data_IF_981571612153
#
_entry.id   IF_981571612153
#
_cell.length_a   1.000
_cell.length_b   1.000
_cell.length_c   1.000
_cell.angle_alpha   90.00
_cell.angle_beta   90.00
_cell.angle_gamma   90.00
#
_symmetry.space_group_name_H-M   'P 1'
#
loop_
_entity.id
_entity.type
_entity.pdbx_description
1 polymer ?
#
# COMPACT_ATOMS: atom_id res chain seq x y z
N UNK A 1 10.31 -13.67 -23.59
CA UNK A 1 10.72 -14.31 -22.62
C UNK A 1 10.01 -15.64 -21.93
N UNK A 2 10.82 -16.64 -22.59
CA UNK A 2 10.37 -17.90 -21.53
C UNK A 2 11.35 -17.85 -20.18
N UNK A 3 10.08 -17.41 -19.40
CA UNK A 3 10.72 -17.46 -17.72
C UNK A 3 10.86 -19.23 -17.50
N UNK A 4 11.83 -19.69 -17.30
CA UNK A 4 12.21 -21.08 -16.70
C UNK A 4 11.90 -20.95 -14.85
N UNK A 5 10.44 -22.16 -15.23
CA UNK A 5 10.04 -22.89 -14.05
C UNK A 5 11.38 -23.49 -12.84
N UNK A 6 12.70 -22.27 -12.62
CA UNK A 6 13.79 -23.35 -12.26
C UNK A 6 13.38 -23.28 -10.66
N UNK A 7 12.57 -22.88 -9.99
CA UNK A 7 12.54 -22.98 -8.28
C UNK A 7 11.01 -22.93 -8.57
N UNK A 8 10.21 -23.77 -8.94
CA UNK A 8 8.92 -23.59 -9.06
C UNK A 8 8.60 -24.54 -7.50
N UNK A 9 9.44 -25.35 -7.82
CA UNK A 9 9.36 -26.59 -6.73
C UNK A 9 10.44 -26.68 -5.51
N UNK A 10 11.04 -25.29 -5.30
CA UNK A 10 12.08 -25.40 -4.32
C UNK A 10 11.15 -24.90 -2.68
N UNK A 11 11.95 -25.39 -1.80
CA UNK A 11 11.54 -24.66 -0.51
C UNK A 11 10.69 -23.49 -0.59
N UNK A 12 9.73 -23.15 0.53
CA UNK A 12 9.70 -22.18 1.29
C UNK A 12 10.68 -21.28 1.60
N UNK A 13 11.79 -21.64 2.38
CA UNK A 13 13.08 -20.67 2.82
C UNK A 13 13.71 -20.45 2.02
N UNK A 14 14.07 -21.40 0.64
CA UNK A 14 14.81 -20.69 -1.07
C UNK A 14 14.24 -20.13 -1.27
N UNK A 15 12.53 -19.94 -1.45
CA UNK A 15 11.95 -19.11 -2.05
C UNK A 15 11.89 -17.96 -1.56
N UNK A 16 11.79 -17.37 -0.40
CA UNK A 16 11.95 -16.41 0.25
C UNK A 16 13.26 -15.72 0.29
N UNK A 17 14.69 -16.72 0.53
CA UNK A 17 16.02 -16.47 0.28
C UNK A 17 16.11 -15.50 -0.88
N UNK A 18 15.75 -16.21 -2.47
CA UNK A 18 15.62 -15.87 -3.43
C UNK A 18 14.64 -14.59 -3.69
N UNK A 19 13.39 -14.67 -2.95
CA UNK A 19 12.90 -13.00 -3.12
C UNK A 19 13.61 -12.31 -2.43
N UNK A 20 14.72 -12.36 -1.60
CA UNK A 20 15.28 -11.24 -0.63
C UNK A 20 16.50 -11.06 -1.37
N UNK A 21 17.22 -11.89 -1.97
CA UNK A 21 18.46 -11.58 -3.41
C UNK A 21 17.85 -11.02 -4.08
N UNK A 22 16.91 -10.82 -4.86
CA UNK A 22 15.99 -10.04 -5.93
C UNK A 22 15.70 -8.70 -5.74
N UNK A 23 14.94 -8.41 -4.77
CA UNK A 23 14.75 -7.27 -4.00
C UNK A 23 15.81 -6.63 -3.89
N UNK A 24 17.08 -7.11 -3.17
CA UNK A 24 18.32 -6.52 -2.83
C UNK A 24 18.93 -6.00 -4.44
N UNK A 25 18.82 -7.01 -4.97
CA UNK A 25 19.77 -6.41 -6.82
C UNK A 25 19.06 -5.69 -7.32
N UNK A 26 17.11 -5.19 -6.98
CA UNK A 26 16.66 -4.04 -7.58
C UNK A 26 16.38 -3.09 -6.70
N UNK A 27 16.46 -3.08 -5.59
CA UNK A 27 16.84 -2.36 -4.78
C UNK A 27 18.22 -1.52 -4.79
N UNK A 28 19.00 -2.02 -5.15
CA UNK A 28 20.88 -1.45 -5.84
C UNK A 28 20.67 -0.93 -7.14
N UNK A 29 19.64 -1.10 -8.28
CA UNK A 29 19.46 -0.48 -9.26
C UNK A 29 18.36 0.28 -9.03
N UNK A 30 17.60 0.25 -8.15
CA UNK A 30 16.67 1.71 -8.14
C UNK A 30 17.40 2.49 -7.75
N UNK A 31 18.66 2.50 -6.62
CA UNK A 31 19.37 3.16 -5.95
C UNK A 31 20.43 4.15 -7.01
N UNK A 32 21.05 3.49 -7.46
CA UNK A 32 21.68 3.66 -9.06
C UNK A 32 21.30 4.93 -9.82
N UNK A 33 19.91 4.67 -10.18
CA UNK A 33 18.68 5.24 -11.03
C UNK A 33 18.22 6.39 -10.66
N UNK A 34 18.17 6.48 -9.23
CA UNK A 34 17.65 7.40 -8.36
C UNK A 34 18.74 8.75 -8.57
N UNK A 35 19.69 8.28 -7.98
CA UNK A 35 21.08 8.85 -7.92
C UNK A 35 21.06 9.64 -9.33
N UNK A 36 21.32 8.50 -10.67
CA UNK A 36 21.63 9.40 -11.96
C UNK A 36 20.74 10.32 -12.27
N UNK A 37 19.30 10.17 -11.87
CA UNK A 37 18.16 11.07 -12.18
C UNK A 37 18.62 12.18 -11.38
N UNK A 38 18.80 11.90 -9.97
CA UNK A 38 18.40 13.14 -9.44
C UNK A 38 19.60 14.13 -9.40
N UNK A 39 20.87 13.17 -9.65
CA UNK A 39 22.22 14.00 -10.36
C UNK A 39 21.86 15.09 -11.66
N UNK A 40 21.81 14.07 -12.52
CA UNK A 40 21.40 14.69 -13.81
C UNK A 40 20.26 15.40 -14.31
N UNK A 41 19.39 15.72 -13.41
CA UNK A 41 18.24 16.26 -13.67
C UNK A 41 18.12 17.52 -12.57
N UNK A 42 19.16 17.69 -11.81
CA UNK A 42 19.00 18.54 -10.64
C UNK A 42 18.76 20.34 -10.99
N UNK A 43 19.44 20.61 -12.37
CA UNK A 43 19.22 22.14 -12.44
C UNK A 43 18.51 22.35 -13.40
N UNK A 44 17.41 21.46 -14.09
CA UNK A 44 16.14 21.52 -14.62
C UNK A 44 14.73 21.23 -13.90
N UNK A 45 15.07 20.18 -13.33
CA UNK A 45 13.70 19.82 -12.68
C UNK A 45 13.35 20.48 -10.97
N UNK A 46 12.40 21.16 -10.64
CA UNK A 46 12.31 20.87 -9.11
C UNK A 46 12.12 19.46 -8.04
N UNK A 47 12.37 20.06 -7.40
CA UNK A 47 12.56 19.15 -5.80
C UNK A 47 11.64 17.93 -5.80
N UNK A 48 10.01 18.80 -6.37
CA UNK A 48 8.69 17.44 -6.30
C UNK A 48 8.92 16.94 -7.59
N UNK A 49 9.59 17.32 -8.71
CA UNK A 49 9.61 16.36 -9.66
C UNK A 49 10.51 15.73 -9.96
N UNK A 50 11.51 15.56 -9.00
CA UNK A 50 12.50 14.65 -8.82
C UNK A 50 12.48 13.70 -7.47
N UNK A 51 11.42 13.65 -6.71
CA UNK A 51 11.12 13.03 -5.40
C UNK A 51 10.06 12.12 -6.17
N UNK A 52 9.10 12.69 -6.96
CA UNK A 52 7.66 12.14 -8.06
C UNK A 52 8.48 10.92 -9.10
N UNK A 53 9.34 11.44 -10.00
CA UNK A 53 10.75 10.50 -10.59
C UNK A 53 11.41 9.18 -9.60
N UNK A 54 11.67 9.64 -8.64
CA UNK A 54 12.58 9.09 -7.76
C UNK A 54 11.38 7.39 -7.50
N UNK A 55 10.39 7.93 -7.09
CA UNK A 55 9.46 7.37 -6.84
C UNK A 55 8.93 6.31 -7.46
N UNK A 56 8.56 6.93 -8.65
CA UNK A 56 8.17 5.77 -10.40
C UNK A 56 9.84 5.17 -10.94
N UNK A 57 10.50 5.58 -9.94
CA UNK A 57 12.23 4.44 -10.43
C UNK A 57 11.75 3.40 -9.59
N UNK A 58 11.02 3.89 -7.74
CA UNK A 58 11.55 3.03 -7.27
C UNK A 58 10.27 2.15 -7.05
N UNK A 59 8.88 1.88 -7.79
CA UNK A 59 8.10 1.60 -7.86
C UNK A 59 7.98 0.65 -9.17
N UNK A 60 8.93 0.69 -9.98
CA UNK A 60 8.89 0.02 -10.96
C UNK A 60 9.79 -1.33 -10.87
N UNK A 61 11.21 -0.61 -10.07
CA UNK A 61 12.57 -1.91 -9.77
C UNK A 61 12.33 -2.21 -8.86
N UNK A 62 12.02 -1.93 -7.37
CA UNK A 62 12.20 -2.39 -6.46
C UNK A 62 10.60 -3.53 -5.66
N UNK A 63 9.19 -2.80 -6.33
CA UNK A 63 8.58 -3.27 -6.59
C UNK A 63 8.07 -4.46 -7.40
N UNK A 64 7.47 -3.80 -8.77
CA UNK A 64 6.91 -4.47 -9.92
C UNK A 64 8.17 -5.43 -10.32
N UNK A 65 8.92 -4.82 -10.80
CA UNK A 65 10.04 -5.83 -11.25
C UNK A 65 10.65 -7.41 -10.20
N UNK A 66 10.70 -6.93 -9.11
CA UNK A 66 11.03 -7.86 -8.25
C UNK A 66 9.75 -8.94 -8.15
N UNK A 67 8.54 -8.64 -7.91
CA UNK A 67 7.49 -9.19 -7.73
C UNK A 67 7.72 -9.93 -9.16
N UNK A 68 7.67 -9.50 -10.70
CA UNK A 68 7.41 -10.37 -12.13
C UNK A 68 8.53 -10.99 -12.23
N UNK A 69 10.07 -10.84 -11.97
CA UNK A 69 11.17 -12.08 -12.10
C UNK A 69 11.14 -12.81 -10.83
N UNK A 70 10.91 -12.34 -9.52
CA UNK A 70 10.94 -13.38 -8.91
C UNK A 70 9.48 -14.67 -9.41
N UNK A 71 8.52 -13.96 -9.53
CA UNK A 71 7.41 -15.11 -9.77
C UNK A 71 7.95 -15.79 -11.41
N UNK A 72 8.68 -15.31 -12.08
CA UNK A 72 8.96 -16.05 -13.17
C UNK A 72 9.97 -16.87 -13.33
N UNK A 73 10.72 -16.96 -11.93
CA UNK A 73 11.96 -18.06 -11.50
C UNK A 73 10.86 -19.06 -10.47
N UNK A 74 9.64 -18.81 -10.13
CA UNK A 74 8.48 -20.11 -9.10
C UNK A 74 7.45 -20.38 -10.66
N UNK A 75 7.31 -19.63 -11.72
CA UNK A 75 6.51 -20.12 -12.47
C UNK A 75 6.28 -19.72 -14.36
N UNK A 76 6.28 -20.95 -15.13
CA UNK A 76 6.38 -20.56 -16.23
C UNK A 76 5.20 -19.42 -16.68
N UNK A 77 4.33 -19.11 -16.09
CA UNK A 77 3.40 -18.18 -16.04
C UNK A 77 2.69 -17.06 -14.98
N UNK A 78 4.29 -15.99 -15.04
CA UNK A 78 4.31 -15.33 -13.88
C UNK A 78 3.39 -14.41 -13.02
N UNK A 79 2.37 -13.74 -14.26
CA UNK A 79 1.30 -13.12 -14.16
C UNK A 79 -0.28 -14.16 -13.91
N UNK A 80 -0.04 -15.08 -13.92
CA UNK A 80 -0.62 -16.13 -13.20
C UNK A 80 -0.70 -16.76 -11.74
N UNK A 81 0.89 -16.35 -11.78
CA UNK A 81 1.25 -16.84 -10.56
C UNK A 81 1.23 -15.94 -9.73
N UNK A 82 1.10 -14.49 -10.14
CA UNK A 82 0.48 -12.93 -9.00
C UNK A 82 -0.93 -13.09 -9.48
N UNK A 83 -1.82 -13.94 -10.05
CA UNK A 83 -3.19 -13.34 -9.88
C UNK A 83 -3.92 -12.24 -10.64
N UNK A 84 -2.57 -11.98 -11.55
CA UNK A 84 -2.87 -10.38 -12.71
C UNK A 84 -3.68 -11.04 -14.27
N UNK A 85 -4.14 -12.58 -14.00
CA UNK A 85 -4.26 -13.05 -15.30
C UNK A 85 -5.50 -12.78 -15.78
N UNK A 86 -6.86 -12.83 -14.58
CA UNK A 86 -8.03 -12.43 -14.78
C UNK A 86 -8.28 -11.35 -14.59
N UNK A 87 -9.50 -10.54 -15.54
CA UNK A 87 -10.15 -9.18 -15.39
C UNK A 87 -11.16 -9.21 -14.34
N UNK A 88 -11.18 -8.19 -13.51
CA UNK A 88 -12.28 -7.90 -12.68
C UNK A 88 -13.79 -7.48 -13.26
N UNK A 89 -14.49 -8.21 -12.78
CA UNK A 89 -16.02 -7.40 -12.96
C UNK A 89 -16.18 -6.05 -12.37
N UNK A 90 -16.66 -4.91 -13.16
CA UNK A 90 -16.84 -3.75 -12.87
C UNK A 90 -17.94 -3.79 -11.70
N UNK A 91 -19.02 -4.30 -11.47
CA UNK A 91 -19.81 -4.80 -9.97
C UNK A 91 -18.58 -5.03 -8.99
N UNK A 92 -17.50 -5.53 -9.17
CA UNK A 92 -16.40 -6.50 -7.85
C UNK A 92 -15.89 -4.61 -7.80
N UNK A 93 -15.05 -4.01 -8.85
CA UNK A 93 -14.67 -2.62 -8.18
C UNK A 93 -15.46 -1.61 -7.83
N UNK A 94 -16.69 -1.42 -8.10
CA UNK A 94 -17.59 -0.65 -7.74
C UNK A 94 -17.54 -0.73 -6.16
N UNK A 95 -18.20 -2.07 -5.71
CA UNK A 95 -17.87 -2.97 -4.22
C UNK A 95 -16.93 -2.57 -3.33
N UNK A 96 -16.15 -2.68 -4.62
CA UNK A 96 -14.51 -2.49 -3.30
C UNK A 96 -14.41 -0.73 -3.07
N UNK A 97 -14.90 0.19 -3.93
CA UNK A 97 -14.76 1.40 -3.74
C UNK A 97 -16.14 1.80 -2.91
N UNK A 98 -16.82 1.43 -2.41
CA UNK A 98 -17.90 1.27 -1.83
C UNK A 98 -17.57 1.18 -0.25
N UNK A 99 -16.94 -0.20 -0.34
CA UNK A 99 -16.54 -0.64 1.23
C UNK A 99 -15.24 0.05 1.69
N UNK A 100 -14.13 0.76 0.69
CA UNK A 100 -13.35 1.88 1.09
C UNK A 100 -14.09 2.87 1.49
N UNK A 101 -14.90 3.72 0.60
CA UNK A 101 -15.57 4.86 1.39
C UNK A 101 -16.36 4.96 2.76
N UNK A 102 -17.04 3.69 2.39
CA UNK A 102 -17.53 3.53 4.01
C UNK A 102 -16.91 3.25 5.25
N UNK A 103 -15.54 2.61 4.71
CA UNK A 103 -14.76 2.26 6.13
C UNK A 103 -13.79 3.21 6.39
N UNK A 104 -13.98 4.62 6.16
CA UNK A 104 -13.43 5.99 5.99
C UNK A 104 -13.54 6.56 7.79
N UNK A 105 -14.62 6.92 8.21
CA UNK A 105 -14.67 7.27 9.37
C UNK A 105 -14.22 6.09 10.64
N UNK A 106 -14.07 4.81 10.48
CA UNK A 106 -13.79 3.90 10.99
C UNK A 106 -12.14 4.07 11.37
N UNK A 107 -11.96 4.76 10.14
CA UNK A 107 -10.24 4.43 9.71
C UNK A 107 -9.82 5.87 10.23
N UNK A 108 -10.60 6.78 10.53
CA UNK A 108 -10.31 8.00 10.86
C UNK A 108 -9.93 7.88 13.22
N UNK A 109 -10.81 7.29 13.40
CA UNK A 109 -11.13 6.90 14.59
C UNK A 109 -9.60 6.00 14.57
N UNK A 110 -9.34 4.92 14.07
CA UNK A 110 -8.30 4.49 14.65
C UNK A 110 -6.80 5.03 13.93
N UNK A 111 -6.76 5.89 13.31
CA UNK A 111 -5.74 6.68 13.08
C UNK A 111 -5.78 7.70 14.30
N UNK A 112 -6.64 8.31 14.64
CA UNK A 112 -6.37 8.95 15.61
C UNK A 112 -5.93 8.66 16.90
N UNK A 113 -6.76 7.04 17.48
CA UNK A 113 -6.07 6.32 18.42
C UNK A 113 -4.55 6.01 18.36
N UNK A 114 -4.35 5.56 17.10
CA UNK A 114 -2.96 4.86 17.07
C UNK A 114 -1.93 6.09 17.40
N UNK A 115 -2.55 7.77 16.64
CA UNK A 115 -1.09 8.30 16.75
C UNK A 115 -1.09 9.50 17.95
N UNK A 116 -2.51 8.85 18.88
CA UNK A 116 -2.18 9.19 20.38
C UNK A 116 -1.39 8.21 21.32
N UNK A 117 -1.32 6.96 21.11
CA UNK A 117 -0.45 6.22 21.96
C UNK A 117 1.00 6.48 22.38
N UNK A 118 1.31 6.49 23.58
CA UNK A 118 3.09 6.72 24.11
C UNK A 118 3.62 5.60 24.36
N UNK A 119 4.98 5.70 24.55
CA UNK A 119 5.72 4.46 25.22
C UNK A 119 5.79 4.94 26.48
N UNK A 120 5.89 4.24 27.80
CA UNK A 120 6.31 4.42 29.44
C UNK A 120 7.75 5.31 28.88
N UNK A 121 7.82 5.93 29.83
CA UNK A 121 9.02 6.45 30.05
C UNK A 121 10.22 5.88 29.73
N UNK A 122 10.22 4.53 30.64
CA UNK A 122 11.93 4.09 30.31
C UNK A 122 11.77 3.58 28.72
N UNK A 123 11.10 3.73 27.85
CA UNK A 123 11.31 3.77 26.25
C UNK A 123 11.04 5.01 25.81
N UNK A 124 11.65 6.11 26.62
CA UNK A 124 11.18 7.61 25.89
C UNK A 124 12.52 7.76 24.59
N UNK A 125 13.37 7.28 24.63
CA UNK A 125 14.50 6.98 23.39
C UNK A 125 14.33 6.33 22.58
N UNK A 126 13.44 5.22 22.29
CA UNK A 126 12.41 4.83 21.46
C UNK A 126 11.57 5.62 20.87
N UNK A 127 10.80 6.12 21.74
CA UNK A 127 9.57 6.80 21.27
C UNK A 127 10.24 8.05 20.40
N UNK A 128 11.36 8.74 20.74
CA UNK A 128 11.61 9.63 20.18
C UNK A 128 12.38 9.42 18.88
N UNK A 129 13.13 8.47 18.93
CA UNK A 129 13.33 7.73 17.24
C UNK A 129 12.15 7.48 16.43
N UNK A 130 11.41 6.72 17.27
CA UNK A 130 9.79 6.50 16.32
C UNK A 130 9.22 7.64 15.74
N UNK A 131 9.39 9.10 16.48
CA UNK A 131 8.80 10.04 15.89
C UNK A 131 9.57 11.31 15.08
N UNK A 132 10.50 10.80 15.61
CA UNK A 132 11.93 11.41 14.33
C UNK A 132 11.72 11.05 13.14
N UNK A 133 11.31 9.50 13.14
CA UNK A 133 10.82 8.91 11.59
C UNK A 133 9.60 9.30 10.98
N UNK A 134 8.32 9.02 12.15
CA UNK A 134 7.51 9.91 11.18
C UNK A 134 7.55 11.13 10.51
N UNK A 135 8.34 11.99 11.73
CA UNK A 135 8.69 13.66 11.28
C UNK A 135 9.15 13.62 10.20
N UNK A 136 9.90 12.96 9.57
CA UNK A 136 10.58 12.64 8.29
C UNK A 136 10.37 12.56 7.37
N UNK A 137 9.42 11.55 7.55
CA UNK A 137 8.27 10.79 6.32
C UNK A 137 7.42 11.98 5.75
N UNK A 138 6.76 12.49 6.89
CA UNK A 138 5.70 13.68 6.89
C UNK A 138 6.47 14.36 5.69
N UNK A 139 7.56 14.79 6.42
CA UNK A 139 8.15 16.27 5.41
C UNK A 139 8.03 15.42 4.26
N UNK A 140 8.79 14.78 3.59
CA UNK A 140 8.37 14.30 2.37
C UNK A 140 7.04 14.00 1.58
N UNK A 141 6.25 13.48 2.43
CA UNK A 141 5.00 13.36 1.98
C UNK A 141 4.68 14.97 1.79
N UNK A 142 4.63 16.06 2.73
CA UNK A 142 4.13 17.43 2.10
C UNK A 142 5.02 17.76 1.11
N UNK A 143 6.18 17.39 0.91
CA UNK A 143 6.76 18.44 -0.22
C UNK A 143 6.53 17.26 -1.64
N UNK A 144 5.95 16.28 -1.60
CA UNK A 144 5.28 15.10 -2.73
C UNK A 144 4.10 15.82 -2.91
N UNK A 145 3.13 16.37 -2.17
CA UNK A 145 1.93 15.98 -2.44
C UNK A 145 1.91 17.91 -1.96
N UNK A 146 2.60 18.98 -2.41
CA UNK A 146 2.91 20.31 -2.46
C UNK A 146 2.17 20.53 -3.90
N UNK A 147 1.05 20.21 -4.67
CA UNK A 147 0.79 20.47 -5.89
C UNK A 147 -0.47 21.14 -6.21
N UNK A 148 -0.59 22.55 -6.97
CA UNK A 148 -0.99 23.00 -7.32
C UNK A 148 -1.90 23.36 -8.57
N UNK A 149 -1.03 22.26 -9.23
CA UNK A 149 -1.57 22.24 -11.00
C UNK A 149 -2.54 20.67 -11.57
N UNK A 150 -3.58 20.99 -12.00
CA UNK A 150 -3.99 19.46 -12.69
C UNK A 150 -3.38 18.59 -13.36
N UNK A 151 -2.60 19.11 -13.81
CA UNK A 151 -1.12 17.96 -14.56
C UNK A 151 -0.62 17.56 -13.62
N UNK A 152 0.27 17.86 -12.69
CA UNK A 152 0.35 17.36 -10.95
C UNK A 152 -0.34 16.48 -10.46
N UNK A 153 -1.88 17.30 -10.43
CA UNK A 153 -2.22 15.92 -9.70
C UNK A 153 -2.08 14.62 -10.54
N UNK A 154 -2.86 14.80 -11.71
CA UNK A 154 -3.00 13.91 -12.76
C UNK A 154 -2.05 12.88 -12.60
N UNK A 155 -0.60 13.14 -12.65
CA UNK A 155 0.73 12.47 -12.31
C UNK A 155 0.63 11.84 -10.91
N UNK A 156 0.55 12.40 -9.83
CA UNK A 156 0.70 12.27 -8.62
C UNK A 156 -0.15 10.86 -8.49
N UNK A 157 -1.53 10.98 -8.86
CA UNK A 157 -2.55 10.00 -8.71
C UNK A 157 -2.00 8.44 -9.23
N UNK A 158 -1.58 8.69 -11.15
CA UNK A 158 -0.81 7.43 -11.54
C UNK A 158 0.66 7.05 -10.80
N UNK A 159 1.32 7.93 -10.19
CA UNK A 159 2.52 7.33 -10.04
C UNK A 159 2.10 7.23 -8.17
N UNK A 160 1.41 7.45 -7.80
CA UNK A 160 0.48 7.06 -5.84
C UNK A 160 -0.03 6.35 -6.08
N UNK A 161 -1.22 6.09 -6.89
CA UNK A 161 -2.46 5.56 -7.02
C UNK A 161 -1.92 4.46 -7.92
N UNK A 162 -1.58 4.04 -9.12
CA UNK A 162 -1.69 2.91 -9.81
C UNK A 162 -0.29 2.57 -9.59
N UNK A 163 1.00 3.25 -9.84
CA UNK A 163 2.13 2.54 -9.91
C UNK A 163 2.62 2.01 -8.36
N UNK A 164 2.31 2.56 -7.51
CA UNK A 164 2.39 2.36 -5.99
C UNK A 164 1.24 0.87 -6.01
N UNK A 165 0.15 1.24 -6.03
CA UNK A 165 -0.82 0.24 -5.81
C UNK A 165 -0.69 -1.29 -6.45
N UNK A 166 -0.39 -0.82 -7.90
CA UNK A 166 0.25 -2.19 -8.64
C UNK A 166 1.45 -3.00 -7.72
N UNK A 167 3.03 -2.06 -7.90
CA UNK A 167 3.77 -2.80 -7.55
C UNK A 167 4.44 -3.50 -5.94
N UNK A 168 3.06 -2.72 -5.20
CA UNK A 168 3.30 -3.54 -3.93
C UNK A 168 2.52 -4.46 -3.56
N UNK A 169 1.33 -4.76 -4.40
CA UNK A 169 0.09 -5.25 -4.41
C UNK A 169 1.20 -6.36 -4.81
N UNK A 170 1.60 -6.86 -6.02
CA UNK A 170 2.29 -7.57 -6.54
C UNK A 170 3.33 -8.34 -5.85
N UNK A 171 3.71 -7.75 -4.87
CA UNK A 171 4.98 -7.96 -4.02
C UNK A 171 4.44 -8.85 -2.75
N UNK A 172 3.39 -7.42 -1.85
CA UNK A 172 2.50 -8.43 -1.04
C UNK A 172 1.63 -9.69 -1.23
N UNK A 173 0.89 -9.58 -1.25
CA UNK A 173 -0.40 -9.93 -2.00
C UNK A 173 -0.09 -11.27 -2.88
N UNK A 174 0.38 -10.62 -4.41
CA UNK A 174 0.73 -11.68 -5.32
C UNK A 174 2.10 -12.26 -5.07
N UNK A 175 2.83 -12.33 -4.43
CA UNK A 175 4.17 -12.80 -4.16
C UNK A 175 4.17 -13.40 -2.23
N UNK A 176 4.17 -12.65 -1.70
CA UNK A 176 4.73 -13.02 0.06
C UNK A 176 3.37 -13.64 0.61
N UNK A 177 2.27 -13.24 0.48
CA UNK A 177 1.16 -13.86 0.89
C UNK A 177 1.11 -14.91 0.60
N UNK A 178 0.91 -15.30 -0.76
CA UNK A 178 0.82 -16.62 -1.28
C UNK A 178 2.11 -17.91 -1.10
N UNK A 179 3.38 -16.96 -0.69
CA UNK A 179 4.46 -17.95 0.27
C UNK A 179 3.77 -18.27 1.70
N UNK A 180 3.39 -17.28 2.25
CA UNK A 180 3.41 -17.43 3.59
C UNK A 180 2.01 -18.15 3.77
N UNK A 181 1.11 -18.45 2.64
CA UNK A 181 0.05 -19.55 2.79
C UNK A 181 0.45 -20.88 2.52
N UNK A 182 0.99 -21.10 1.72
CA UNK A 182 1.93 -22.20 0.72
C UNK A 182 2.61 -22.50 2.35
N UNK A 183 3.27 -22.01 3.22
CA UNK A 183 4.31 -22.19 4.46
C UNK A 183 3.15 -22.55 5.40
N UNK A 184 2.25 -21.64 5.81
CA UNK A 184 1.35 -22.19 7.14
C UNK A 184 0.34 -23.45 6.91
N UNK A 185 -0.40 -23.14 5.38
CA UNK A 185 -1.46 -24.33 5.04
C UNK A 185 -2.82 -23.54 5.53
N UNK A 186 -2.30 -22.06 6.11
CA UNK A 186 -3.66 -21.38 6.57
C UNK A 186 -4.16 -19.72 5.87
N UNK A 187 -4.92 -19.50 4.88
CA UNK A 187 -4.95 -17.84 4.52
C UNK A 187 -4.96 -17.32 5.91
N UNK A 188 -5.62 -17.41 6.66
CA UNK A 188 -5.71 -16.49 7.75
C UNK A 188 -4.74 -15.62 8.22
N UNK A 189 -3.59 -16.30 8.81
CA UNK A 189 -2.23 -16.40 8.74
C UNK A 189 -1.46 -15.88 8.05
N UNK A 190 -1.69 -16.11 6.90
CA UNK A 190 -0.45 -15.34 5.61
C UNK A 190 -1.10 -14.18 5.46
N UNK A 191 -2.55 -13.39 5.56
CA UNK A 191 -2.86 -12.53 5.58
C UNK A 191 -2.26 -11.71 6.78
N UNK A 192 -3.06 -11.93 8.12
CA UNK A 192 -2.60 -10.76 9.01
C UNK A 192 -1.16 -11.19 9.17
N UNK A 193 0.23 -11.63 9.21
CA UNK A 193 1.54 -12.12 9.32
C UNK A 193 2.21 -10.81 7.65
N UNK A 194 1.47 -10.75 6.63
CA UNK A 194 1.43 -10.47 5.09
C UNK A 194 1.16 -8.58 5.26
N UNK A 195 0.11 -8.78 6.24
CA UNK A 195 -0.49 -6.78 6.88
C UNK A 195 0.59 -6.67 7.61
N UNK A 196 0.96 -7.63 8.39
CA UNK A 196 1.84 -6.85 9.74
C UNK A 196 3.25 -6.47 8.93
N UNK A 197 3.97 -7.09 7.90
CA UNK A 197 5.03 -6.72 7.72
C UNK A 197 4.49 -6.15 6.87
N UNK A 198 3.74 -5.82 5.94
CA UNK A 198 3.78 -4.90 4.70
C UNK A 198 3.61 -3.40 5.69
N UNK A 199 3.07 -3.12 6.67
CA UNK A 199 3.04 -2.02 7.80
C UNK A 199 4.25 -1.84 8.37
N UNK A 200 5.04 -2.61 8.79
CA UNK A 200 6.34 -2.87 9.51
C UNK A 200 7.27 -1.80 8.60
N UNK A 201 7.28 -2.48 7.14
CA UNK A 201 8.53 -1.99 6.27
C UNK A 201 8.84 -0.32 6.01
N UNK A 202 7.33 0.19 6.35
CA UNK A 202 7.05 1.77 6.11
C UNK A 202 7.75 2.80 7.22
N UNK A 203 7.97 1.72 8.25
CA UNK A 203 8.74 2.25 9.63
C UNK A 203 8.21 3.42 9.92
N UNK A 204 6.27 4.10 10.23
CA UNK A 204 5.98 4.71 10.76
C UNK A 204 4.86 4.25 11.26
N UNK A 205 5.28 3.97 12.70
CA UNK A 205 4.77 3.56 13.70
C UNK A 205 3.27 3.81 14.48
N UNK A 206 3.23 5.66 14.21
CA UNK A 206 1.56 6.43 14.24
C UNK A 206 0.70 6.04 13.11
N UNK A 207 1.02 5.14 12.29
CA UNK A 207 0.47 4.54 11.36
C UNK A 207 0.29 3.99 11.26
N UNK A 208 0.88 2.74 11.89
CA UNK A 208 1.09 1.04 11.69
C UNK A 208 -0.25 0.47 11.81
N UNK A 209 -1.31 0.40 13.15
CA UNK A 209 -2.53 -0.34 12.81
C UNK A 209 -3.57 0.28 12.40
N UNK A 210 -3.35 1.28 11.15
CA UNK A 210 -4.24 1.47 10.21
C UNK A 210 -3.99 0.52 8.73
N UNK A 211 -2.31 1.22 8.84
CA UNK A 211 -1.96 0.31 7.63
C UNK A 211 -2.31 -0.96 7.71
N UNK A 212 -1.87 -1.82 8.94
CA UNK A 212 -1.95 -3.36 9.00
C UNK A 212 -3.53 -3.56 8.73
N UNK A 213 -4.59 -2.75 9.07
CA UNK A 213 -5.39 -3.52 8.80
C UNK A 213 -6.11 -3.13 7.51
N UNK A 214 -5.93 -1.71 6.60
CA UNK A 214 -5.88 -1.94 5.68
C UNK A 214 -5.39 -3.23 4.58
N UNK A 215 -4.18 -3.30 5.30
CA UNK A 215 -3.61 -4.43 4.74
C UNK A 215 -3.80 -5.79 4.80
N UNK A 216 -4.52 -5.84 5.40
CA UNK A 216 -5.34 -7.21 5.96
C UNK A 216 -6.67 -7.35 4.80
N UNK A 217 -7.83 -6.03 5.29
CA UNK A 217 -8.54 -5.74 3.85
C UNK A 217 -8.31 -6.48 2.34
N UNK A 218 -6.74 -5.93 2.25
CA UNK A 218 -6.40 -5.91 0.68
C UNK A 218 -6.08 -7.60 0.23
N UNK A 219 -5.46 -8.06 1.66
CA UNK A 219 -5.08 -9.65 1.65
C UNK A 219 -6.38 -10.40 1.25
N UNK A 220 -7.45 -10.11 2.10
CA UNK A 220 -9.18 -10.60 1.92
C UNK A 220 -9.49 -10.56 0.61
N UNK A 221 -9.39 -9.44 -0.11
CA UNK A 221 -9.91 -9.34 -0.86
C UNK A 221 -9.52 -10.00 -2.05
N UNK A 222 -8.39 -10.50 -2.12
CA UNK A 222 -7.46 -11.40 -3.05
C UNK A 222 -7.95 -12.84 -2.73
N UNK A 223 -7.50 -13.06 -1.47
CA UNK A 223 -8.23 -14.78 -0.93
C UNK A 223 -9.78 -14.98 -1.56
N UNK A 224 -10.35 -14.07 -1.11
CA UNK A 224 -12.09 -13.91 -1.71
C UNK A 224 -12.35 -14.12 -3.19
N UNK A 225 -11.58 -13.22 -4.06
CA UNK A 225 -11.58 -12.99 -5.55
C UNK A 225 -10.79 -14.03 -6.51
N UNK A 226 -9.44 -14.19 -5.88
CA UNK A 226 -8.67 -14.88 -6.69
C UNK A 226 -8.29 -14.26 -7.60
N UNK A 227 -8.07 -12.47 -7.77
CA UNK A 227 -7.77 -11.85 -8.62
C UNK A 227 -7.49 -10.52 -7.74
N UNK A 228 -5.92 -10.08 -8.29
CA UNK A 228 -5.38 -9.33 -7.92
C UNK A 228 -5.66 -7.73 -7.80
N UNK A 229 -6.14 -7.29 -8.79
CA UNK A 229 -6.89 -6.04 -9.35
C UNK A 229 -7.76 -5.55 -8.23
N UNK A 230 -8.39 -6.03 -7.42
CA UNK A 230 -9.23 -5.80 -6.71
C UNK A 230 -8.59 -5.24 -5.32
N UNK A 231 -7.41 -5.96 -4.60
CA UNK A 231 -6.38 -4.84 -3.80
C UNK A 231 -6.05 -4.12 -4.28
N UNK A 232 -5.43 -4.60 -5.52
CA UNK A 232 -4.83 -2.70 -6.00
C UNK A 232 -6.38 -2.07 -6.49
N UNK A 233 -7.07 -2.06 -6.89
CA UNK A 233 -8.03 -1.24 -6.44
C UNK A 233 -8.68 -0.60 -5.64
N UNK A 234 -8.30 -1.46 -4.37
CA UNK A 234 -9.19 -0.40 -3.03
C UNK A 234 -7.41 0.39 -2.80
N UNK A 235 -6.20 -0.18 -2.88
CA UNK A 235 -4.94 0.43 -2.78
C UNK A 235 -4.75 1.92 -3.57
N UNK A 236 -5.48 1.70 -4.81
CA UNK A 236 -5.18 3.02 -5.33
C UNK A 236 -6.10 4.03 -4.88
N UNK A 237 -7.58 3.43 -4.86
CA UNK A 237 -8.72 4.33 -4.12
C UNK A 237 -7.88 5.18 -2.95
N UNK A 238 -7.22 4.10 -1.90
CA UNK A 238 -6.37 4.62 -0.39
C UNK A 238 -5.88 6.11 -0.58
N UNK A 239 -4.56 5.74 -1.70
CA UNK A 239 -3.40 6.38 -2.19
C UNK A 239 -4.27 7.91 -2.60
N UNK A 240 -4.97 7.93 -3.95
CA UNK A 240 -5.77 8.66 -4.73
C UNK A 240 -6.86 9.81 -4.04
N UNK A 241 -7.36 9.54 -3.00
CA UNK A 241 -8.17 9.97 -1.91
C UNK A 241 -7.17 11.18 -1.34
N UNK A 242 -6.14 10.47 -0.81
CA UNK A 242 -5.56 11.56 -0.30
C UNK A 242 -4.58 12.62 -0.57
N UNK A 243 -4.25 11.95 -2.03
CA UNK A 243 -3.34 13.18 -3.42
C UNK A 243 -4.86 13.88 -3.42
N UNK A 244 -6.02 13.53 -3.55
CA UNK A 244 -6.42 14.62 -3.94
C UNK A 244 -7.06 15.48 -2.91
N UNK A 245 -7.12 15.17 -1.54
CA UNK A 245 -7.53 16.16 -0.60
C UNK A 245 -6.81 16.87 -0.40
N UNK A 246 -4.91 16.60 -0.09
CA UNK A 246 -4.09 17.66 -0.07
C UNK A 246 -4.04 18.50 -1.57
N UNK A 247 -4.31 17.82 -2.76
CA UNK A 247 -4.63 18.93 -3.56
C UNK A 247 -5.60 20.07 -3.44
N UNK A 248 -6.62 19.95 -3.21
CA UNK A 248 -8.73 20.46 -2.92
C UNK A 248 -7.78 21.34 -1.48
N UNK A 249 -6.87 20.96 -0.85
CA UNK A 249 -6.26 21.69 0.64
C UNK A 249 -5.02 23.15 0.09
N UNK A 250 -4.54 22.62 -0.89
CA UNK A 250 -3.65 23.09 -1.48
C UNK A 250 -4.36 24.70 -2.67
N UNK A 251 -5.49 24.11 -2.91
CA UNK A 251 -6.37 25.41 -3.44
C UNK A 251 -6.93 26.33 -2.45
N UNK A 252 -7.08 26.12 -0.94
CA UNK A 252 -7.24 26.55 0.32
C UNK A 252 -8.73 26.16 0.41
N UNK A 253 -9.19 24.79 0.33
CA UNK A 253 -10.26 24.71 1.05
C UNK A 253 -10.16 23.81 2.06
N UNK A 254 -11.06 23.86 3.22
CA UNK A 254 -10.44 22.95 4.10
C UNK A 254 -11.63 21.77 4.08
N UNK A 255 -10.54 20.61 4.25
CA UNK A 255 -11.58 19.46 4.61
C UNK A 255 -10.85 18.60 5.77
N UNK A 256 -10.81 19.29 6.73
CA UNK A 256 -10.13 19.09 8.25
C UNK A 256 -11.81 18.39 8.74
N UNK A 257 -12.92 18.70 8.52
CA UNK A 257 -14.01 17.67 8.92
C UNK A 257 -13.98 16.45 8.42
N UNK A 258 -13.84 16.35 7.15
CA UNK A 258 -13.73 14.65 6.83
C UNK A 258 -12.52 13.97 7.15
N UNK A 259 -11.83 14.43 7.58
CA UNK A 259 -10.45 13.75 8.03
C UNK A 259 -10.50 13.86 9.59
N UNK A 260 -11.75 14.15 10.59
CA UNK A 260 -11.67 14.23 11.96
C UNK A 260 -13.41 13.45 11.78
N UNK A 261 -13.91 13.24 11.03
CA UNK A 261 -15.42 12.66 10.94
C UNK A 261 -15.28 11.30 11.47
N UNK A 262 -15.65 10.91 12.52
CA UNK A 262 -15.66 9.44 13.06
C UNK A 262 -14.90 9.55 14.56
N UNK A 263 -14.31 10.24 14.53
CA UNK A 263 -12.82 10.68 15.54
C UNK A 263 -13.77 10.47 17.14
N UNK A 264 -13.02 10.43 18.14
CA UNK A 264 -13.57 11.24 19.43
C UNK A 264 -13.22 12.51 19.57
N UNK A 265 -12.46 13.34 19.39
CA UNK A 265 -12.23 14.77 19.54
C UNK A 265 -13.09 15.51 18.54
N UNK A 266 -13.70 15.14 17.49
CA UNK A 266 -14.70 15.94 16.73
C UNK A 266 -16.24 15.30 17.09
N UNK A 267 -16.04 14.61 18.27
CA UNK A 267 -17.59 14.17 18.94
C UNK A 267 -18.05 13.14 18.34
N UNK A 268 -17.77 12.60 17.18
CA UNK A 268 -18.43 11.97 15.86
C UNK A 268 -17.89 10.62 16.21
N UNK A 269 -17.74 9.92 17.41
CA UNK A 269 -16.95 8.41 17.17
C UNK A 269 -17.91 7.81 17.26
N UNK A 270 -19.41 7.73 17.25
CA UNK A 270 -20.57 7.16 17.05
C UNK A 270 -20.70 6.85 15.42
N UNK A 271 -20.40 7.34 14.54
CA UNK A 271 -20.42 7.56 13.01
C UNK A 271 -19.30 6.38 12.90
N UNK A 272 -17.97 6.09 13.43
CA UNK A 272 -17.57 5.15 13.68
C UNK A 272 -17.94 3.87 13.47
N UNK A 273 -18.82 3.65 14.53
CA UNK A 273 -19.41 2.40 15.14
C UNK A 273 -20.26 2.07 14.06
N UNK A 274 -21.08 3.40 13.04
CA UNK A 274 -21.72 2.63 12.08
C UNK A 274 -21.15 2.56 10.48
N UNK A 275 -19.81 3.08 10.95
CA UNK A 275 -18.77 2.96 9.49
C UNK A 275 -18.80 1.59 9.57
N UNK A 276 -17.86 0.75 10.61
CA UNK A 276 -17.21 -0.19 10.93
C UNK A 276 -18.74 -1.42 10.88
N UNK A 277 -20.39 -1.17 10.94
CA UNK A 277 -21.08 -2.28 10.46
C UNK A 277 -21.46 -2.08 9.29
N UNK A 278 -21.32 -0.90 8.89
CA UNK A 278 -21.75 -0.76 7.02
C UNK A 278 -20.33 -1.34 6.36
N UNK A 279 -19.30 -1.21 6.72
CA UNK A 279 -18.22 -1.64 6.23
C UNK A 279 -18.16 -3.54 6.13
N UNK A 280 -18.49 -3.94 7.05
CA UNK A 280 -18.91 -5.62 7.36
C UNK A 280 -19.52 -5.93 6.65
N UNK A 281 -21.27 -5.15 6.37
CA UNK A 281 -22.12 -5.52 5.76
C UNK A 281 -21.50 -5.82 4.02
N UNK A 282 -21.10 -4.21 4.17
CA UNK A 282 -20.74 -4.39 2.19
C UNK A 282 -19.52 -5.36 2.04
N UNK A 283 -18.65 -5.37 2.88
CA UNK A 283 -17.83 -6.34 3.00
C UNK A 283 -17.91 -8.41 2.61
N UNK A 284 -19.53 -8.45 3.41
CA UNK A 284 -19.76 -9.80 2.92
C UNK A 284 -20.74 -9.63 1.95
N UNK A 285 -21.58 -8.39 1.33
CA UNK A 285 -22.22 -8.61 0.26
C UNK A 285 -21.26 -8.75 -0.92
N UNK A 286 -20.18 -8.20 -0.93
CA UNK A 286 -18.83 -8.33 -1.60
C UNK A 286 -18.29 -9.57 -2.16
N UNK A 287 -18.38 -10.06 -0.78
CA UNK A 287 -17.64 -11.67 -0.97
C UNK A 287 -18.55 -12.50 -1.39
N UNK A 288 -19.95 -12.69 -1.34
CA UNK A 288 -20.94 -13.69 -1.62
C UNK A 288 -20.72 -13.15 -3.52
N UNK A 289 -20.60 -11.96 -3.63
CA UNK A 289 -21.12 -11.44 -4.89
C UNK A 289 -19.83 -11.32 -6.25
N UNK A 290 -18.21 -12.09 -5.27
CA UNK A 290 -17.46 -12.27 -5.91
C UNK A 290 -17.07 -13.80 -5.74
N UNK A 291 -17.51 -14.40 -5.33
CA UNK A 291 -17.20 -16.34 -4.80
C UNK A 291 -17.83 -16.91 -6.24
#
# INVERSE_FOLDING_TARGET
>A
MTFSNIYGTASFWTKIFITLCIMLIMLIISAILIWLFSTGFSNILSQSDILVGSMSIQCIFLFISTAVVTAGLFSSRPFSYLKMDKKPTVTALIGVIICMIVFVPFMNLVISWNQSLSLPEKFSAIETWMRNKEASAQLITDQLLNVHSLGALVLLIFVIGILTGIGEEALFRGLLQKLLWEKTGNKHAAIWIGAIIFSAVHFQFFGFIPRMLLGAFFGYLLVWSGNIWLPITAHFFNNSITVVFHYIENQGYELSYFEKLGTIENGTWDIAIYSLILFILCSYTLYRDIQ
#
